data_IF_447352475637
#
_entry.id   IF_447352475637
#
_cell.length_a   1.000
_cell.length_b   1.000
_cell.length_c   1.000
_cell.angle_alpha   90.00
_cell.angle_beta   90.00
_cell.angle_gamma   90.00
#
_symmetry.space_group_name_H-M   'P 1'
#
loop_
_entity.id
_entity.type
_entity.pdbx_description
1 polymer ?
#
# COMPACT_ATOMS: atom_id res chain seq x y z
N UNK A 1 -4.72 19.22 -5.23
CA UNK A 1 -4.39 17.95 -4.92
C UNK A 1 -5.23 16.98 -5.29
N UNK A 2 -4.90 15.75 -6.19
CA UNK A 2 -5.62 15.19 -7.61
C UNK A 2 -6.05 13.70 -6.64
N UNK A 3 -7.33 13.91 -6.39
CA UNK A 3 -8.11 12.49 -6.11
C UNK A 3 -8.03 11.42 -7.52
N UNK A 4 -7.17 10.83 -7.98
CA UNK A 4 -7.17 9.87 -8.74
C UNK A 4 -9.22 8.95 -9.40
N UNK A 5 -9.63 9.67 -9.82
CA UNK A 5 -11.01 9.11 -10.20
C UNK A 5 -11.18 7.78 -10.26
N UNK A 6 -11.73 6.83 -9.88
CA UNK A 6 -11.98 5.23 -10.30
C UNK A 6 -11.58 4.80 -9.04
N UNK A 7 -10.92 4.98 -8.15
CA UNK A 7 -10.63 4.03 -6.63
C UNK A 7 -11.55 4.42 -5.42
N UNK A 8 -12.57 3.92 -4.64
CA UNK A 8 -12.63 4.73 -3.34
C UNK A 8 -11.76 4.62 -2.61
N UNK A 9 -11.41 5.71 -2.06
CA UNK A 9 -10.04 5.39 -0.55
C UNK A 9 -10.85 5.46 0.37
N UNK A 10 -11.55 4.40 1.05
CA UNK A 10 -12.31 3.71 1.47
C UNK A 10 -12.28 5.10 3.20
N UNK A 11 -11.30 5.54 3.44
CA UNK A 11 -11.00 6.50 4.47
C UNK A 11 -11.07 7.99 4.53
N UNK A 12 -11.59 8.47 5.43
CA UNK A 12 -11.59 10.22 5.34
C UNK A 12 -10.61 10.57 5.70
N UNK A 13 -9.41 9.97 6.23
CA UNK A 13 -8.34 10.99 7.08
C UNK A 13 -7.63 11.04 5.64
N UNK A 14 -7.12 12.23 6.16
CA UNK A 14 -5.40 12.85 5.19
C UNK A 14 -4.49 12.02 6.13
N UNK A 15 -3.46 11.43 4.07
CA UNK A 15 -2.28 10.75 4.40
C UNK A 15 -1.46 12.00 5.08
N UNK A 16 -0.46 11.48 5.87
CA UNK A 16 0.46 12.72 6.46
C UNK A 16 2.04 11.78 6.06
N UNK A 17 2.76 12.64 5.91
CA UNK A 17 4.24 12.14 5.52
C UNK A 17 4.64 11.38 6.39
N UNK A 18 5.34 9.93 6.23
CA UNK A 18 6.20 9.57 7.52
C UNK A 18 7.34 8.87 7.02
N UNK A 19 8.40 8.50 7.33
CA UNK A 19 9.27 8.08 6.90
C UNK A 19 9.34 6.71 7.41
N UNK A 20 9.88 5.96 6.59
CA UNK A 20 9.75 4.07 6.79
C UNK A 20 11.34 3.82 6.54
N UNK A 21 11.78 2.96 6.66
CA UNK A 21 13.12 2.29 6.64
C UNK A 21 13.13 0.86 6.31
N UNK A 22 13.25 0.09 5.39
CA UNK A 22 13.37 -0.97 4.33
C UNK A 22 14.81 -1.25 3.90
N UNK A 23 14.81 -2.66 4.06
CA UNK A 23 16.16 -3.27 3.22
C UNK A 23 15.72 -3.06 1.72
N UNK A 24 16.42 -3.37 0.77
CA UNK A 24 16.20 -2.95 -0.64
C UNK A 24 15.27 -4.09 -1.01
N UNK A 25 15.61 -5.59 -0.67
CA UNK A 25 14.60 -6.76 -1.04
C UNK A 25 13.35 -6.26 -0.48
N UNK A 26 13.08 -5.84 0.57
CA UNK A 26 11.77 -5.47 1.13
C UNK A 26 11.28 -4.39 0.02
N UNK A 27 11.76 -3.71 -0.03
CA UNK A 27 11.44 -2.37 -0.94
C UNK A 27 10.98 -2.81 -2.64
N UNK A 28 11.66 -3.14 -3.03
CA UNK A 28 11.56 -4.28 -4.48
C UNK A 28 10.32 -4.91 -4.22
N UNK A 29 10.38 -6.11 -3.19
CA UNK A 29 8.82 -6.90 -2.66
C UNK A 29 7.69 -5.75 -2.55
N UNK A 30 8.13 -4.73 -1.83
CA UNK A 30 6.55 -3.93 -1.37
C UNK A 30 5.88 -3.27 -2.88
N UNK A 31 7.34 -3.01 -3.91
CA UNK A 31 6.95 -2.18 -5.11
C UNK A 31 6.02 -3.36 -6.03
N UNK A 32 6.48 -4.22 -6.20
CA UNK A 32 6.09 -5.54 -6.55
C UNK A 32 4.61 -5.77 -6.66
N UNK A 33 4.40 -5.96 -5.35
CA UNK A 33 2.96 -6.26 -4.72
C UNK A 33 2.00 -4.69 -4.90
N UNK A 34 2.56 -3.79 -4.82
CA UNK A 34 1.54 -2.77 -4.96
C UNK A 34 1.14 -2.82 -6.61
N UNK A 35 2.61 -2.46 -7.39
CA UNK A 35 2.20 -2.50 -8.91
C UNK A 35 0.97 -3.99 -9.23
N UNK A 36 1.40 -5.18 -8.90
CA UNK A 36 0.25 -6.33 -9.10
C UNK A 36 -1.34 -5.70 -9.12
N UNK A 37 -1.19 -4.79 -7.67
CA UNK A 37 -2.46 -5.15 -7.35
C UNK A 37 -3.68 -3.10 -7.95
N UNK A 38 -2.36 -2.75 -8.49
CA UNK A 38 -2.89 -1.39 -9.43
C UNK A 38 -2.36 -0.31 -8.86
N UNK A 39 -2.14 -0.39 -7.25
CA UNK A 39 -2.37 0.72 -6.51
C UNK A 39 -0.62 1.30 -5.99
N UNK A 40 -1.05 2.37 -5.07
CA UNK A 40 0.59 2.76 -4.61
C UNK A 40 0.86 1.96 -3.62
N UNK A 41 2.35 2.02 -3.14
CA UNK A 41 2.75 1.64 -2.02
C UNK A 41 2.27 1.62 -0.78
N UNK A 42 1.75 3.04 -0.69
CA UNK A 42 1.39 3.71 0.28
C UNK A 42 0.08 3.17 1.06
N UNK A 43 -0.98 3.05 0.06
CA UNK A 43 -2.41 2.60 -0.02
C UNK A 43 -2.12 0.79 -0.11
N UNK A 44 -1.17 0.68 -0.36
CA UNK A 44 -0.69 -1.44 0.03
C UNK A 44 -0.18 -1.59 1.39
N UNK A 45 0.77 -0.37 1.96
CA UNK A 45 0.67 -0.89 3.21
C UNK A 45 -0.44 -0.66 4.29
N UNK A 46 -1.34 0.62 4.14
CA UNK A 46 -2.60 1.30 4.41
C UNK A 46 -3.15 0.05 4.69
N UNK A 47 -3.42 -0.86 3.39
CA UNK A 47 -4.48 -1.99 3.50
C UNK A 47 -3.97 -3.33 4.21
N UNK A 48 -2.51 -2.96 3.89
CA UNK A 48 -1.73 -4.49 4.64
C UNK A 48 -2.09 -4.42 6.39
N UNK A 49 -1.66 -3.40 6.88
CA UNK A 49 -1.84 -2.82 8.12
C UNK A 49 -3.32 -3.06 8.62
N UNK A 50 -4.18 -2.53 7.83
CA UNK A 50 -5.75 -2.43 8.27
C UNK A 50 -6.05 -3.68 7.91
N UNK A 51 -5.26 -5.27 7.94
CA UNK A 51 -5.46 -6.73 7.50
C UNK A 51 -6.50 -7.04 6.03
N UNK A 52 -6.68 -5.73 4.90
CA UNK A 52 -7.25 -5.97 3.70
C UNK A 52 -6.76 -6.89 2.74
N UNK A 53 -5.52 -6.93 3.05
CA UNK A 53 -4.38 -7.92 2.12
C UNK A 53 -4.08 -9.59 2.57
N UNK A 54 -4.40 -10.34 2.02
CA UNK A 54 -4.19 -11.88 2.56
C UNK A 54 -2.48 -12.13 2.14
N UNK A 55 -2.28 -12.23 3.47
CA UNK A 55 -1.13 -12.79 3.76
C UNK A 55 -0.90 -14.48 3.61
N UNK A 56 -1.88 -15.45 4.07
CA UNK A 56 -2.01 -16.34 4.03
C UNK A 56 -1.31 -17.13 3.14
N UNK A 57 -1.74 -16.88 1.82
CA UNK A 57 -0.99 -17.61 0.66
C UNK A 57 0.37 -17.84 0.50
N UNK A 58 1.56 -17.61 1.50
CA UNK A 58 2.81 -17.54 1.05
C UNK A 58 3.89 -17.73 2.20
N UNK A 59 2.87 -19.34 2.87
CA UNK A 59 3.73 -19.85 3.81
C UNK A 59 4.58 -20.61 3.30
#
# INVERSE_FOLDING_TARGET
MWRTEGVPVDWPELKKRRNLILTDTCWELLQKEAEQQGISRSEFIERAVRGLIDWSGRA
#
